data_IF_506629944524
#
_entry.id   IF_506629944524
#
_cell.length_a   1.000
_cell.length_b   1.000
_cell.length_c   1.000
_cell.angle_alpha   90.00
_cell.angle_beta   90.00
_cell.angle_gamma   90.00
#
_symmetry.space_group_name_H-M   'P 1'
#
loop_
_entity.id
_entity.type
_entity.pdbx_description
1 polymer ?
#
# COMPACT_ATOMS: atom_id res chain seq x y z
N UNK A 1 -36.90 -33.92 13.56
CA UNK A 1 -35.85 -34.51 14.66
C UNK A 1 -34.53 -32.96 14.80
N UNK A 2 -34.94 -31.97 15.27
CA UNK A 2 -34.87 -31.89 16.96
C UNK A 2 -33.55 -32.69 17.61
N UNK A 3 -32.60 -31.54 18.35
CA UNK A 3 -31.98 -31.86 19.05
C UNK A 3 -30.37 -30.22 18.73
N UNK A 4 -30.49 -29.47 18.94
CA UNK A 4 -30.66 -29.18 20.58
C UNK A 4 -29.36 -29.23 21.67
N UNK A 5 -27.99 -28.04 21.14
CA UNK A 5 -27.72 -27.75 23.09
C UNK A 5 -26.55 -26.55 22.79
N UNK A 6 -26.68 -25.77 22.64
CA UNK A 6 -25.96 -24.82 24.39
C UNK A 6 -24.21 -25.22 24.66
N UNK A 7 -23.71 -24.42 24.78
CA UNK A 7 -22.89 -24.14 26.02
C UNK A 7 -22.11 -23.00 25.69
N UNK A 8 -22.59 -21.71 26.52
CA UNK A 8 -21.88 -20.36 26.57
C UNK A 8 -20.82 -20.89 27.76
N UNK A 9 -19.96 -20.01 27.60
CA UNK A 9 -19.14 -19.98 28.57
C UNK A 9 -18.45 -18.31 28.96
N UNK A 10 -18.81 -17.18 29.83
CA UNK A 10 -18.88 -15.90 30.23
C UNK A 10 -17.18 -15.92 30.46
N UNK A 11 -16.51 -14.37 30.55
CA UNK A 11 -15.24 -14.42 31.32
C UNK A 11 -15.28 -12.82 31.45
N UNK A 12 -16.05 -12.33 32.28
CA UNK A 12 -15.46 -11.35 32.71
C UNK A 12 -14.35 -11.29 33.58
N UNK A 13 -13.26 -10.34 33.39
CA UNK A 13 -12.63 -9.96 34.01
C UNK A 13 -10.98 -9.22 34.60
N UNK A 14 -11.14 -8.05 34.89
CA UNK A 14 -10.02 -7.78 35.51
C UNK A 14 -8.64 -7.16 35.38
N UNK A 15 -8.56 -6.34 35.69
CA UNK A 15 -7.65 -4.74 35.98
C UNK A 15 -6.14 -5.53 36.44
N UNK A 16 -5.12 -5.28 36.11
CA UNK A 16 -3.83 -5.29 36.80
C UNK A 16 -3.21 -4.36 36.59
N UNK A 17 -2.99 -3.86 37.85
CA UNK A 17 -1.82 -1.94 38.22
C UNK A 17 -0.49 -2.63 37.88
N UNK A 18 0.81 -2.30 37.39
CA UNK A 18 1.39 -2.10 37.89
C UNK A 18 2.67 -1.49 38.76
N UNK A 19 3.40 -2.06 39.65
CA UNK A 19 3.39 -1.74 41.01
C UNK A 19 4.41 -0.16 40.35
N UNK A 20 4.50 1.15 41.78
CA UNK A 20 5.38 1.33 42.00
C UNK A 20 6.57 0.93 42.71
N UNK A 21 8.11 1.17 41.83
CA UNK A 21 9.31 0.75 42.54
C UNK A 21 9.78 2.38 43.89
N UNK A 22 10.38 1.70 45.10
CA UNK A 22 10.39 3.07 45.68
C UNK A 22 12.03 3.34 45.81
N UNK A 23 12.09 4.12 46.45
CA UNK A 23 12.92 5.12 46.31
C UNK A 23 14.12 4.37 47.01
N UNK A 24 15.87 4.45 46.62
CA UNK A 24 16.57 5.03 47.96
C UNK A 24 17.87 6.05 47.84
N UNK A 25 17.63 6.63 48.54
CA UNK A 25 19.28 7.90 49.31
C UNK A 25 19.92 8.44 48.31
N UNK A 26 19.76 9.75 48.57
CA UNK A 26 21.06 10.81 48.86
C UNK A 26 21.52 11.24 47.87
N UNK A 27 21.60 12.98 47.82
CA UNK A 27 22.43 14.10 48.07
C UNK A 27 23.92 14.35 47.89
N UNK A 28 24.46 14.98 47.28
CA UNK A 28 24.43 16.52 47.33
C UNK A 28 25.49 16.81 46.21
N UNK A 29 25.76 17.47 45.04
CA UNK A 29 25.90 19.22 45.25
C UNK A 29 25.91 19.00 43.48
N UNK A 30 25.93 20.62 42.91
CA UNK A 30 26.48 20.92 41.76
C UNK A 30 25.39 21.07 40.72
N UNK A 31 24.88 22.91 40.80
CA UNK A 31 24.46 23.65 39.64
C UNK A 31 24.50 23.40 38.10
N UNK A 32 23.55 23.47 37.08
CA UNK A 32 23.12 24.05 36.28
C UNK A 32 23.41 22.66 35.10
N UNK A 33 21.99 22.03 34.62
CA UNK A 33 21.23 22.38 33.19
C UNK A 33 20.25 21.38 33.39
N UNK A 34 19.37 21.65 33.16
CA UNK A 34 17.90 21.17 33.22
C UNK A 34 17.34 20.78 31.99
N UNK A 35 18.28 19.92 31.73
CA UNK A 35 17.84 18.79 30.36
C UNK A 35 16.19 18.41 30.56
N UNK A 36 15.30 18.87 29.89
CA UNK A 36 13.93 18.78 29.96
C UNK A 36 14.17 17.01 28.67
N UNK A 37 14.07 15.72 29.26
CA UNK A 37 13.90 15.03 28.64
C UNK A 37 12.51 14.93 27.81
N UNK A 38 12.89 15.92 26.58
CA UNK A 38 11.72 15.86 26.00
C UNK A 38 11.80 14.07 25.18
N UNK A 39 10.42 14.05 25.70
CA UNK A 39 9.60 13.01 24.85
C UNK A 39 9.71 13.09 23.45
N UNK A 40 9.84 11.68 22.75
CA UNK A 40 10.30 11.92 21.50
C UNK A 40 8.64 12.38 20.75
N UNK A 41 8.44 13.63 20.67
CA UNK A 41 7.26 13.64 19.82
C UNK A 41 7.18 12.73 18.58
N UNK A 42 5.85 12.49 18.95
CA UNK A 42 5.00 11.01 17.84
C UNK A 42 4.90 11.81 16.74
N UNK A 43 5.60 11.79 15.39
CA UNK A 43 5.50 12.24 14.20
C UNK A 43 3.96 12.27 13.99
N UNK A 44 3.10 13.37 13.70
CA UNK A 44 1.81 13.29 12.91
C UNK A 44 1.33 12.46 11.91
N UNK A 45 0.41 11.97 11.59
CA UNK A 45 0.28 11.76 10.19
C UNK A 45 0.61 12.51 9.03
N UNK A 46 0.46 13.95 9.48
CA UNK A 46 1.01 14.89 8.34
C UNK A 46 2.59 14.72 7.99
N UNK A 47 3.52 14.64 9.42
CA UNK A 47 5.20 14.52 9.11
C UNK A 47 5.31 13.24 8.32
N UNK A 48 4.61 12.42 8.46
CA UNK A 48 4.47 11.13 8.08
C UNK A 48 4.54 11.26 6.35
N UNK A 49 3.64 11.88 6.28
CA UNK A 49 3.08 12.40 4.82
C UNK A 49 4.13 12.82 4.44
N UNK A 50 4.43 13.98 4.80
CA UNK A 50 5.66 15.37 4.06
C UNK A 50 7.19 14.27 3.91
N UNK A 51 7.40 13.74 4.98
CA UNK A 51 9.01 12.54 4.95
C UNK A 51 8.71 11.61 3.99
N UNK A 52 7.44 10.72 3.59
CA UNK A 52 7.31 9.82 2.72
C UNK A 52 7.41 10.72 1.29
N UNK A 53 6.63 11.59 1.22
CA UNK A 53 7.06 12.63 -0.03
C UNK A 53 8.51 13.15 -0.74
N UNK A 54 8.82 13.96 0.50
CA UNK A 54 10.14 14.30 0.24
C UNK A 54 11.30 13.11 0.04
N UNK A 55 11.16 12.20 0.79
CA UNK A 55 12.12 10.56 0.48
C UNK A 55 11.55 10.17 -1.35
N UNK A 56 10.30 9.81 -1.60
CA UNK A 56 9.98 9.72 -2.87
C UNK A 56 10.58 10.41 -4.00
N UNK A 57 10.74 12.02 -3.63
CA UNK A 57 11.40 13.05 -4.55
C UNK A 57 12.81 12.54 -4.63
N UNK A 58 13.64 12.36 -3.69
CA UNK A 58 14.99 11.93 -3.32
C UNK A 58 15.55 11.00 -3.80
N UNK A 59 14.40 10.16 -3.96
CA UNK A 59 14.48 8.43 -4.83
C UNK A 59 14.14 8.72 -6.51
N UNK A 60 13.15 9.72 -6.81
CA UNK A 60 13.45 9.88 -7.97
C UNK A 60 13.75 11.08 -8.72
N UNK A 61 14.71 12.19 -7.81
CA UNK A 61 15.36 12.93 -8.60
C UNK A 61 16.38 12.54 -9.38
N UNK A 62 16.18 13.24 -10.57
CA UNK A 62 16.97 12.49 -11.78
C UNK A 62 16.71 12.10 -12.48
N UNK A 63 15.45 11.52 -12.12
CA UNK A 63 15.11 10.34 -13.34
C UNK A 63 14.12 10.88 -14.51
N UNK A 64 14.38 10.13 -15.21
CA UNK A 64 13.80 11.10 -16.89
C UNK A 64 12.82 10.19 -17.12
N UNK A 65 11.66 10.16 -16.75
CA UNK A 65 10.26 9.04 -17.06
C UNK A 65 10.46 8.67 -18.71
N UNK A 66 11.21 9.78 -19.87
CA UNK A 66 11.30 9.47 -21.08
C UNK A 66 11.98 8.50 -21.42
N UNK A 67 12.99 7.79 -20.54
CA UNK A 67 14.09 7.27 -20.55
C UNK A 67 13.65 6.09 -19.69
N UNK A 68 12.66 5.76 -19.40
CA UNK A 68 11.92 4.45 -18.69
C UNK A 68 12.19 3.13 -19.51
N UNK A 69 12.62 1.78 -18.52
CA UNK A 69 12.32 0.94 -19.88
C UNK A 69 10.92 0.77 -20.27
N UNK A 70 10.79 0.03 -21.70
CA UNK A 70 9.66 -0.05 -22.37
C UNK A 70 8.50 -0.96 -21.94
N UNK A 71 9.07 -1.91 -20.86
CA UNK A 71 8.24 -2.76 -19.99
C UNK A 71 7.68 -2.01 -18.86
N UNK A 72 8.40 -0.91 -17.80
CA UNK A 72 8.20 0.12 -17.34
C UNK A 72 6.58 0.83 -17.49
N UNK A 73 7.15 1.26 -19.04
CA UNK A 73 6.19 2.17 -19.61
C UNK A 73 4.42 1.23 -19.50
N UNK A 74 5.20 0.23 -20.40
CA UNK A 74 3.66 -0.97 -20.65
C UNK A 74 2.58 -1.27 -19.29
N UNK A 75 3.66 -1.33 -18.11
CA UNK A 75 3.14 -1.76 -17.02
C UNK A 75 2.53 -0.45 -16.23
N UNK A 76 2.79 0.56 -16.48
CA UNK A 76 2.38 1.97 -16.43
C UNK A 76 0.63 2.19 -17.44
N UNK A 77 0.58 1.92 -18.79
CA UNK A 77 -0.06 2.15 -19.51
C UNK A 77 -1.41 0.75 -19.10
N UNK A 78 -0.65 -0.54 -18.65
CA UNK A 78 -2.13 -1.30 -17.98
C UNK A 78 -2.73 -0.43 -16.72
N UNK A 79 -1.94 -0.21 -15.96
CA UNK A 79 -2.55 0.53 -14.43
C UNK A 79 -3.44 1.48 -15.10
N UNK A 80 -2.44 2.55 -15.97
CA UNK A 80 -3.72 3.29 -16.62
C UNK A 80 -5.22 2.78 -17.08
N UNK A 81 -5.03 2.30 -18.33
CA UNK A 81 -6.05 1.40 -18.92
C UNK A 81 -7.29 0.54 -18.04
N UNK A 82 -6.40 -0.24 -17.11
CA UNK A 82 -7.56 -0.44 -16.17
C UNK A 82 -8.46 0.86 -15.51
N UNK A 83 -7.59 1.72 -15.03
CA UNK A 83 -8.06 2.80 -13.88
C UNK A 83 -9.04 3.54 -15.03
N UNK A 84 -9.06 3.85 -15.93
CA UNK A 84 -9.51 4.70 -17.20
C UNK A 84 -10.91 3.54 -17.56
N UNK A 85 -10.65 2.35 -17.66
CA UNK A 85 -12.16 1.31 -17.92
C UNK A 85 -13.48 1.51 -16.81
N UNK A 86 -12.31 1.51 -15.06
CA UNK A 86 -13.63 1.72 -14.27
C UNK A 86 -14.00 3.15 -14.17
N UNK A 87 -13.00 4.34 -14.35
CA UNK A 87 -13.43 5.53 -14.46
C UNK A 87 -14.60 5.63 -15.66
N UNK A 88 -14.36 4.89 -16.80
CA UNK A 88 -15.57 5.74 -17.75
C UNK A 88 -17.17 5.06 -17.73
N UNK A 89 -16.78 3.93 -17.00
CA UNK A 89 -18.15 3.00 -16.69
C UNK A 89 -18.81 3.00 -15.22
N UNK A 90 -17.67 4.62 -14.24
CA UNK A 90 -18.40 3.87 -13.19
C UNK A 90 -19.89 4.30 -12.47
N UNK A 91 -20.75 5.39 -13.93
CA UNK A 91 -21.99 5.19 -13.26
C UNK A 91 -22.59 3.78 -12.90
N UNK A 92 -22.42 2.80 -13.90
CA UNK A 92 -22.79 1.78 -13.63
C UNK A 92 -21.83 0.55 -13.32
N UNK A 93 -22.01 0.10 -12.04
CA UNK A 93 -21.09 -0.65 -11.41
C UNK A 93 -20.42 -2.05 -12.14
N UNK A 94 -21.75 -2.36 -13.09
CA UNK A 94 -21.49 -3.80 -13.17
C UNK A 94 -20.31 -3.24 -14.68
N UNK A 95 -20.98 -2.59 -15.39
CA UNK A 95 -20.09 -2.38 -16.38
C UNK A 95 -18.53 -1.80 -16.11
N UNK A 96 -18.44 -1.34 -15.36
CA UNK A 96 -17.14 -0.74 -14.54
C UNK A 96 -16.23 -2.01 -14.48
N UNK A 97 -16.79 -3.21 -13.51
CA UNK A 97 -16.04 -4.53 -13.26
C UNK A 97 -15.79 -4.94 -14.18
N UNK A 98 -16.94 -5.32 -15.25
CA UNK A 98 -16.91 -6.03 -16.61
C UNK A 98 -15.71 -5.60 -17.36
N UNK A 99 -15.64 -4.30 -17.48
CA UNK A 99 -14.86 -3.30 -18.65
C UNK A 99 -13.55 -3.67 -17.77
N UNK A 100 -12.94 -3.31 -16.59
CA UNK A 100 -11.87 -3.41 -16.17
C UNK A 100 -11.21 -5.25 -16.03
N UNK A 101 -12.85 -6.05 -16.04
CA UNK A 101 -12.12 -7.75 -15.79
C UNK A 101 -11.72 -7.94 -17.06
N UNK A 102 -12.41 -7.16 -18.17
CA UNK A 102 -12.12 -7.74 -19.75
C UNK A 102 -10.73 -7.38 -20.04
N UNK A 103 -10.77 -6.15 -19.71
CA UNK A 103 -9.24 -5.65 -20.18
C UNK A 103 -7.61 -6.79 -19.21
N UNK A 104 -8.49 -6.93 -18.09
CA UNK A 104 -7.28 -7.60 -17.08
C UNK A 104 -7.31 -9.16 -17.89
N UNK A 105 -8.52 -9.60 -18.06
CA UNK A 105 -8.37 -11.07 -18.36
C UNK A 105 -7.84 -11.14 -20.15
N UNK A 106 -7.73 -9.99 -20.91
CA UNK A 106 -7.10 -9.96 -22.66
C UNK A 106 -5.92 -9.70 -22.20
N UNK A 107 -5.28 -9.45 -21.23
CA UNK A 107 -3.98 -8.34 -21.10
C UNK A 107 -2.98 -9.85 -20.05
N UNK A 108 -3.89 -10.66 -19.46
CA UNK A 108 -3.45 -11.20 -18.44
C UNK A 108 -1.79 -11.91 -18.71
N UNK A 109 -1.66 -12.63 -19.96
CA UNK A 109 -0.29 -12.96 -20.11
C UNK A 109 1.07 -11.66 -19.83
N UNK A 110 0.47 -10.48 -21.04
CA UNK A 110 1.69 -9.44 -20.71
C UNK A 110 1.83 -9.41 -19.46
N UNK A 111 1.15 -8.74 -18.86
CA UNK A 111 0.62 -8.44 -17.05
C UNK A 111 1.99 -9.50 -16.53
N UNK A 112 1.51 -10.93 -16.56
CA UNK A 112 1.87 -11.50 -15.60
C UNK A 112 3.43 -12.24 -15.83
N UNK A 113 3.79 -11.76 -17.56
CA UNK A 113 5.32 -11.95 -18.14
C UNK A 113 6.03 -10.29 -17.12
N UNK A 114 5.58 -9.56 -17.37
CA UNK A 114 6.06 -8.13 -16.92
C UNK A 114 5.87 -7.95 -15.16
N UNK A 115 5.34 -8.66 -14.33
CA UNK A 115 5.24 -8.63 -12.96
C UNK A 115 6.71 -9.82 -12.66
N UNK A 116 6.87 -11.16 -13.69
CA UNK A 116 7.62 -12.32 -13.26
C UNK A 116 9.43 -11.28 -13.56
N UNK A 117 9.03 -10.50 -14.74
CA UNK A 117 10.59 -9.59 -14.84
C UNK A 117 10.83 -8.86 -14.05
N UNK A 118 9.72 -8.14 -13.19
CA UNK A 118 9.71 -6.73 -11.97
C UNK A 118 10.38 -7.87 -10.84
N UNK A 119 9.92 -8.78 -10.45
CA UNK A 119 10.18 -9.90 -9.95
C UNK A 119 11.59 -10.13 -9.57
N UNK A 120 12.25 -11.06 -10.87
CA UNK A 120 13.37 -10.95 -11.20
C UNK A 120 14.61 -9.91 -10.94
N UNK A 121 14.01 -8.77 -11.43
CA UNK A 121 14.79 -8.08 -11.15
C UNK A 121 14.74 -7.32 -9.81
N UNK A 122 14.25 -7.15 -9.18
CA UNK A 122 13.94 -6.87 -7.31
C UNK A 122 14.65 -7.92 -6.46
N UNK A 123 15.00 -9.21 -7.09
CA UNK A 123 15.56 -10.12 -6.59
C UNK A 123 17.00 -10.06 -6.96
N UNK A 124 17.73 -9.23 -8.04
CA UNK A 124 18.91 -8.92 -8.50
C UNK A 124 19.84 -7.98 -7.69
N UNK A 125 19.55 -7.17 -6.93
CA UNK A 125 20.25 -6.66 -6.19
C UNK A 125 21.34 -5.68 -7.09
N UNK A 126 21.18 -5.70 -8.22
CA UNK A 126 21.90 -4.89 -8.98
C UNK A 126 21.96 -3.88 -9.21
N UNK A 127 22.97 -2.98 -9.34
CA UNK A 127 23.09 -1.17 -10.08
C UNK A 127 21.85 -0.94 -10.50
N UNK A 128 21.59 -2.03 -12.35
CA UNK A 128 20.57 -2.13 -12.94
C UNK A 128 19.22 -1.76 -12.59
N UNK A 129 19.33 -2.99 -11.48
CA UNK A 129 17.83 -3.01 -11.09
C UNK A 129 17.46 -2.21 -10.26
N UNK A 130 18.36 -1.35 -9.22
CA UNK A 130 18.32 -0.37 -8.42
C UNK A 130 17.61 0.74 -9.65
N UNK A 131 18.46 1.44 -10.41
CA UNK A 131 18.37 2.21 -11.61
C UNK A 131 16.82 1.70 -12.12
N UNK A 132 16.70 1.08 -12.56
CA UNK A 132 15.27 0.31 -12.93
C UNK A 132 13.85 0.27 -11.66
N UNK A 133 14.64 0.10 -10.65
CA UNK A 133 13.44 0.61 -9.26
C UNK A 133 13.14 1.78 -9.02
N UNK A 134 14.09 2.98 -9.58
CA UNK A 134 14.28 4.32 -9.60
C UNK A 134 12.51 4.98 -10.96
N UNK A 135 13.18 4.35 -11.79
CA UNK A 135 12.19 4.05 -12.96
C UNK A 135 10.41 4.10 -12.50
N UNK A 136 10.48 2.45 -11.78
CA UNK A 136 9.34 1.71 -11.43
C UNK A 136 8.44 3.06 -10.06
N UNK A 137 9.25 3.27 -9.88
CA UNK A 137 9.17 4.44 -8.70
C UNK A 137 8.14 5.87 -8.98
N UNK A 138 9.35 6.02 -10.02
CA UNK A 138 8.69 7.73 -11.04
C UNK A 138 7.60 7.25 -11.61
N UNK A 139 7.52 6.12 -11.96
CA UNK A 139 6.95 6.09 -12.91
C UNK A 139 4.84 5.34 -12.47
N UNK A 140 5.11 4.39 -12.21
CA UNK A 140 4.39 3.34 -11.34
C UNK A 140 3.78 4.01 -9.94
N UNK A 141 4.63 4.74 -9.05
CA UNK A 141 3.63 5.11 -7.81
C UNK A 141 3.23 6.19 -7.91
N UNK A 142 3.08 7.21 -8.69
CA UNK A 142 1.91 8.29 -9.05
C UNK A 142 0.58 7.47 -9.80
N UNK A 143 0.78 6.61 -10.85
CA UNK A 143 -0.13 5.71 -11.26
C UNK A 143 -1.29 4.62 -10.15
N UNK A 144 -0.58 4.02 -9.27
CA UNK A 144 -0.73 3.83 -8.07
C UNK A 144 -1.23 4.42 -7.06
N UNK A 145 -1.10 5.75 -6.43
CA UNK A 145 -1.69 6.43 -5.91
C UNK A 145 -3.16 6.85 -6.82
N UNK A 146 -3.04 7.21 -8.02
CA UNK A 146 -4.42 7.67 -8.39
C UNK A 146 -5.27 6.05 -8.62
N UNK A 147 -4.84 4.98 -8.59
CA UNK A 147 -5.31 3.78 -8.71
C UNK A 147 -6.19 3.57 -7.22
N UNK A 148 -5.43 3.57 -6.40
CA UNK A 148 -6.13 3.79 -5.07
C UNK A 148 -7.08 4.49 -5.01
N UNK A 149 -7.06 5.80 -5.65
CA UNK A 149 -8.16 7.02 -4.96
C UNK A 149 -9.31 6.27 -5.86
N UNK A 150 -8.63 6.37 -7.03
CA UNK A 150 -10.18 5.99 -7.85
C UNK A 150 -10.88 4.15 -7.42
N UNK A 151 -9.84 3.29 -7.35
CA UNK A 151 -10.80 1.76 -6.40
C UNK A 151 -10.94 2.32 -4.52
N UNK A 152 -10.92 2.94 -4.17
CA UNK A 152 -10.93 3.86 -3.05
C UNK A 152 -12.75 4.34 -3.68
N UNK A 153 -13.13 5.05 -4.57
CA UNK A 153 -14.20 5.68 -5.33
C UNK A 153 -14.93 4.82 -5.04
N UNK A 154 -14.49 3.22 -6.11
CA UNK A 154 -15.21 2.38 -7.01
C UNK A 154 -16.11 1.66 -5.94
N UNK A 155 -15.12 1.52 -4.73
CA UNK A 155 -15.81 0.24 -3.10
C UNK A 155 -16.58 0.91 -2.61
N UNK A 156 -16.40 2.49 -2.39
CA UNK A 156 -17.66 3.11 -1.58
C UNK A 156 -18.78 3.12 -2.49
N UNK A 157 -18.70 3.22 -3.89
CA UNK A 157 -20.29 3.57 -5.05
C UNK A 157 -20.69 2.11 -5.12
N UNK A 158 -19.66 0.70 -5.34
CA UNK A 158 -20.08 -0.13 -5.73
C UNK A 158 -18.94 -1.21 -5.38
N UNK A 159 -19.22 -2.03 -3.78
CA UNK A 159 -18.52 -2.47 -3.03
C UNK A 159 -19.26 -3.67 -3.36
N UNK A 160 -20.09 -4.52 -4.05
CA UNK A 160 -20.20 -6.05 -4.41
C UNK A 160 -19.45 -6.15 -5.88
N UNK A 161 -18.86 -5.18 -6.37
CA UNK A 161 -18.51 -5.27 -7.73
C UNK A 161 -16.84 -5.50 -7.43
N UNK A 162 -16.71 -3.87 -6.25
CA UNK A 162 -14.83 -4.11 -5.80
C UNK A 162 -14.17 -5.46 -5.48
N UNK A 163 -15.46 -6.25 -4.58
CA UNK A 163 -14.97 -7.39 -4.52
C UNK A 163 -14.94 -8.51 -5.89
N UNK A 164 -15.45 -8.14 -6.51
CA UNK A 164 -15.75 -9.13 -7.53
C UNK A 164 -14.16 -8.93 -8.54
N UNK A 165 -14.23 -7.63 -8.68
CA UNK A 165 -12.85 -6.63 -9.56
C UNK A 165 -11.92 -7.29 -8.96
N UNK A 166 -11.31 -7.17 -7.46
CA UNK A 166 -10.12 -7.45 -6.81
C UNK A 166 -10.04 -8.91 -7.17
N UNK A 167 -10.79 -10.20 -7.00
CA UNK A 167 -10.62 -11.62 -7.36
C UNK A 167 -10.24 -11.80 -8.90
N UNK A 168 -10.61 -10.97 -9.66
CA UNK A 168 -10.36 -10.72 -11.23
C UNK A 168 -8.66 -10.65 -11.28
N UNK A 169 -8.57 -9.51 -10.28
CA UNK A 169 -7.17 -8.67 -10.51
C UNK A 169 -6.58 -9.73 -9.56
N UNK A 170 -6.33 -10.14 -8.50
CA UNK A 170 -5.53 -11.77 -8.08
C UNK A 170 -5.19 -12.45 -8.51
N UNK A 171 -6.22 -13.01 -9.53
CA UNK A 171 -6.12 -13.91 -10.16
C UNK A 171 -5.64 -13.97 -11.96
N UNK A 172 -5.08 -12.57 -11.81
CA UNK A 172 -4.56 -12.00 -13.35
C UNK A 172 -3.23 -11.49 -12.99
N UNK A 173 -2.91 -10.87 -11.64
CA UNK A 173 -1.54 -10.44 -11.27
C UNK A 173 -0.77 -11.51 -10.89
N UNK A 174 -1.06 -13.18 -10.89
CA UNK A 174 -0.16 -13.85 -10.38
C UNK A 174 0.46 -13.94 -8.56
N UNK A 175 -0.57 -13.40 -8.59
CA UNK A 175 -0.94 -14.53 -6.32
C UNK A 175 -1.55 -15.65 -6.39
N UNK A 176 -0.69 -16.45 -6.11
CA UNK A 176 -0.52 -17.70 -5.36
C UNK A 176 -0.12 -17.84 -3.96
#
# INVERSE_FOLDING_TARGET
MKLSRLIGVLVLGASLAIPAAAQDKKQDTGTEAAQKKAKPAVATDADKAAAQKAAMQMLTQGVDPSKAPEDVKKMAGHIEAIMTAIASNMPDCNKAAAAAGAYAKKHKAEIEALNAKFKALQESKSPKAMEYGRYMMAILLPKLMQMQQKMTQFSTNCAEQAKALKAIMEAAGGAK
#
